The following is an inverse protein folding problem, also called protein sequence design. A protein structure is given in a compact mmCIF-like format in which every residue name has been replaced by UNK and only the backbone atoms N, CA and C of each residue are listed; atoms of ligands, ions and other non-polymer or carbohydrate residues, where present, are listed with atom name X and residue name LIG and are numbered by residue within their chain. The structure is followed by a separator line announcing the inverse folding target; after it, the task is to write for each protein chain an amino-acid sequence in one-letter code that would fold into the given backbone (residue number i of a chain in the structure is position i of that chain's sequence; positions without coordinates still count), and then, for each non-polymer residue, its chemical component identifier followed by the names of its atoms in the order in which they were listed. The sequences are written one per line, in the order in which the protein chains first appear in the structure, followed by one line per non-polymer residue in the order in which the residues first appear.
data_IF_274869480878
#
_entry.id   IF_274869480878
#
_cell.length_a   1.000
_cell.length_b   1.000
_cell.length_c   1.000
_cell.angle_alpha   90.00
_cell.angle_beta   90.00
_cell.angle_gamma   90.00
#
_symmetry.space_group_name_H-M   'P 1'
#
loop_
_entity.id
_entity.type
_entity.pdbx_description
1 polymer ?
#
# COMPACT_ATOMS: atom_id res chain seq x y z
N UNK A 1 13.11 11.50 16.68
CA UNK A 1 13.23 10.73 15.17
C UNK A 1 14.02 11.43 14.61
N UNK A 2 14.87 11.03 13.61
CA UNK A 2 15.35 12.41 12.53
C UNK A 2 14.44 12.38 11.44
N UNK A 3 15.09 13.61 10.80
CA UNK A 3 14.42 14.00 9.80
C UNK A 3 14.99 14.18 8.35
N UNK A 4 15.04 13.86 6.86
CA UNK A 4 15.78 13.85 5.67
C UNK A 4 15.08 15.60 5.44
N UNK A 5 15.94 16.49 5.40
CA UNK A 5 16.01 18.11 5.33
C UNK A 5 16.65 18.19 3.64
N UNK A 6 16.98 17.16 3.05
CA UNK A 6 18.26 17.20 1.85
C UNK A 6 18.27 16.31 1.55
N UNK A 7 18.18 15.67 0.04
CA UNK A 7 18.16 14.65 -0.77
C UNK A 7 19.67 13.79 -0.61
N UNK A 8 19.47 13.09 -0.13
CA UNK A 8 20.82 11.99 -0.49
C UNK A 8 21.47 12.10 -1.42
N UNK A 9 22.25 11.41 -2.19
CA UNK A 9 23.06 11.38 -2.94
C UNK A 9 23.08 10.01 -3.82
N UNK A 10 22.80 9.41 -2.23
CA UNK A 10 22.36 7.61 -3.48
C UNK A 10 21.05 7.34 -2.75
N UNK A 11 20.81 6.17 -3.11
CA UNK A 11 19.46 4.92 -2.37
C UNK A 11 20.18 4.40 -1.69
N UNK A 12 21.46 3.67 -1.04
CA UNK A 12 21.91 3.42 -0.36
C UNK A 12 21.92 4.16 0.84
N UNK A 13 22.13 5.73 0.48
CA UNK A 13 22.29 6.33 1.74
C UNK A 13 20.89 6.48 2.31
N UNK A 14 19.58 6.41 1.78
CA UNK A 14 18.19 6.55 2.01
C UNK A 14 17.89 5.01 2.68
N UNK A 15 18.25 4.22 1.62
CA UNK A 15 18.26 2.88 2.26
C UNK A 15 18.43 2.49 3.93
N UNK A 16 20.52 2.83 4.03
CA UNK A 16 20.82 3.11 5.61
C UNK A 16 19.94 3.76 6.55
N UNK A 17 19.59 5.14 5.97
CA UNK A 17 18.91 5.67 7.14
C UNK A 17 17.70 5.06 7.55
N UNK A 18 17.02 4.62 6.54
CA UNK A 18 15.60 4.12 7.14
C UNK A 18 15.44 2.76 7.82
N UNK A 19 16.85 1.91 7.54
CA UNK A 19 16.99 1.02 8.45
C UNK A 19 17.39 1.45 9.71
N UNK A 20 17.88 2.08 10.01
CA UNK A 20 18.30 2.65 11.68
C UNK A 20 17.53 3.39 12.37
N UNK A 21 16.33 3.94 11.12
CA UNK A 21 15.00 4.64 12.01
C UNK A 21 13.77 3.57 12.66
N UNK A 22 13.16 4.12 13.69
CA UNK A 22 12.18 3.12 14.30
C UNK A 22 11.15 3.40 13.09
N UNK A 23 10.47 2.46 12.60
CA UNK A 23 9.30 2.90 11.48
C UNK A 23 8.28 3.44 12.32
N UNK A 24 7.23 4.65 12.55
CA UNK A 24 6.34 4.64 12.91
C UNK A 24 5.18 4.49 12.34
N UNK A 25 4.10 3.79 13.20
CA UNK A 25 2.63 3.28 12.86
C UNK A 25 1.55 4.70 13.42
N UNK A 26 0.41 4.30 13.15
CA UNK A 26 -0.87 4.95 13.50
C UNK A 26 -1.06 4.68 14.99
N UNK A 27 -1.17 6.41 15.52
CA UNK A 27 -1.79 6.59 16.67
C UNK A 27 -2.66 5.63 17.23
N UNK A 28 -3.57 5.33 16.53
CA UNK A 28 -5.00 4.61 16.37
C UNK A 28 -4.28 3.21 17.28
N UNK A 29 -3.44 2.46 16.25
CA UNK A 29 -2.98 1.19 16.34
C UNK A 29 -2.28 0.77 17.50
N UNK A 30 -1.29 1.49 17.69
CA UNK A 30 -0.86 1.94 19.11
C UNK A 30 -1.86 1.87 20.50
N UNK A 31 -2.64 2.94 20.46
CA UNK A 31 -3.88 2.44 21.58
C UNK A 31 -4.33 1.31 21.52
N UNK A 32 -5.19 0.88 20.10
CA UNK A 32 -5.56 -0.77 20.03
C UNK A 32 -5.04 -1.53 20.73
N UNK A 33 -3.95 -1.59 20.32
CA UNK A 33 -2.55 -2.59 20.83
C UNK A 33 -2.41 -2.35 22.48
N UNK A 34 -2.68 -1.35 22.84
CA UNK A 34 -2.42 -1.15 24.66
C UNK A 34 -3.65 -1.43 25.25
N UNK A 35 -4.75 -1.07 24.41
CA UNK A 35 -6.32 -1.68 25.19
C UNK A 35 -6.30 -3.46 25.31
N UNK A 36 -5.99 -3.87 23.67
CA UNK A 36 -5.75 -5.54 23.92
C UNK A 36 -4.99 -5.82 24.66
N UNK A 37 -3.32 -5.58 25.39
CA UNK A 37 -2.77 -5.92 25.93
C UNK A 37 -3.57 -5.62 27.26
N UNK A 38 -3.97 -4.96 28.13
CA UNK A 38 -5.21 -4.63 29.82
C UNK A 38 -5.88 -5.89 29.37
N UNK A 39 -6.47 -6.88 28.47
CA UNK A 39 -7.57 -7.21 28.47
C UNK A 39 -7.37 -8.80 27.23
N UNK A 40 -5.95 -8.93 28.02
CA UNK A 40 -5.23 -10.22 26.89
C UNK A 40 -5.81 -11.28 26.70
N UNK A 41 -6.37 -11.94 27.74
CA UNK A 41 -7.54 -13.22 28.34
C UNK A 41 -8.11 -13.36 27.34
N UNK A 42 -8.96 -12.52 26.49
CA UNK A 42 -10.06 -12.32 25.84
C UNK A 42 -9.92 -12.27 24.49
N UNK A 43 -8.91 -11.67 24.08
CA UNK A 43 -8.25 -11.53 22.28
C UNK A 43 -7.81 -12.58 22.10
N UNK A 44 -7.81 -12.65 20.68
CA UNK A 44 -7.96 -14.03 19.80
C UNK A 44 -6.83 -13.21 18.41
N UNK A 45 -5.77 -14.23 18.19
CA UNK A 45 -5.06 -13.58 16.87
C UNK A 45 -6.02 -13.25 15.36
N UNK A 46 -6.99 -13.51 15.47
CA UNK A 46 -7.65 -12.83 14.21
C UNK A 46 -8.10 -11.31 14.50
N UNK A 47 -8.52 -11.28 15.57
CA UNK A 47 -8.65 -9.42 16.22
C UNK A 47 -6.94 -8.80 15.63
N UNK A 48 -6.19 -9.25 15.98
CA UNK A 48 -4.95 -8.69 16.66
C UNK A 48 -4.65 -8.61 15.11
N UNK A 49 -4.50 -9.36 14.40
CA UNK A 49 -4.57 -9.45 12.51
C UNK A 49 -5.33 -8.75 11.70
N UNK A 50 -6.25 -8.21 11.98
CA UNK A 50 -6.84 -7.48 11.34
C UNK A 50 -6.56 -5.92 12.13
N UNK A 51 -6.35 -5.64 12.97
CA UNK A 51 -5.82 -4.41 13.58
C UNK A 51 -4.58 -4.10 13.08
N UNK A 52 -3.23 -5.06 12.70
CA UNK A 52 -2.61 -5.03 11.84
C UNK A 52 -2.54 -4.63 10.15
N UNK A 53 -3.62 -5.43 9.59
CA UNK A 53 -4.03 -5.00 8.16
C UNK A 53 -4.70 -3.99 7.88
N UNK A 54 -5.13 -3.29 9.19
CA UNK A 54 -5.67 -2.22 9.30
C UNK A 54 -4.58 -0.64 8.87
N UNK A 55 -3.06 -1.05 8.97
CA UNK A 55 -2.30 -0.33 9.17
C UNK A 55 -1.15 -0.41 8.43
N UNK A 56 -0.81 0.00 7.19
CA UNK A 56 0.62 -0.82 6.42
C UNK A 56 1.67 -0.61 7.01
N UNK A 57 2.18 0.36 8.08
CA UNK A 57 3.06 0.56 8.54
C UNK A 57 3.03 -0.33 10.01
N UNK A 58 2.32 -0.43 10.26
CA UNK A 58 2.08 -1.70 11.25
C UNK A 58 2.71 -3.58 10.65
N UNK A 59 1.91 -3.04 9.38
CA UNK A 59 1.86 -4.65 8.92
C UNK A 59 3.11 -4.64 8.39
N UNK A 60 3.84 -4.06 7.64
CA UNK A 60 5.54 -3.67 7.20
C UNK A 60 6.57 -4.48 8.51
N UNK A 61 6.20 -3.84 9.67
CA UNK A 61 7.17 -3.95 11.25
C UNK A 61 6.75 -5.01 11.09
N UNK A 62 5.51 -6.02 11.44
CA UNK A 62 5.69 -6.92 11.81
C UNK A 62 6.23 -8.16 10.83
N UNK A 63 6.38 -7.99 9.53
CA UNK A 63 6.92 -8.68 8.71
C UNK A 63 8.71 -8.68 8.73
N UNK A 64 8.74 -7.31 8.80
CA UNK A 64 10.25 -7.07 9.28
C UNK A 64 10.90 -7.74 10.06
N UNK A 65 9.83 -8.17 11.36
CA UNK A 65 10.35 -8.53 12.95
C UNK A 65 10.20 -9.69 12.48
N UNK A 66 9.10 -10.22 11.94
CA UNK A 66 9.35 -11.56 11.73
C UNK A 66 10.77 -12.14 11.24
N UNK A 67 10.98 -11.28 10.08
CA UNK A 67 12.02 -11.82 9.08
C UNK A 67 13.52 -11.70 9.85
N UNK A 68 13.59 -10.54 10.46
CA UNK A 68 14.65 -10.51 10.75
C UNK A 68 14.88 -11.80 12.28
N UNK A 69 13.88 -11.83 12.94
CA UNK A 69 14.27 -13.21 13.85
C UNK A 69 13.79 -14.62 13.38
N UNK A 70 13.74 -14.74 11.89
CA UNK A 70 13.60 -16.26 11.54
C UNK A 70 14.83 -17.35 11.56
N UNK A 71 14.62 -18.22 12.49
CA UNK A 71 15.28 -19.34 12.50
C UNK A 71 15.92 -20.18 11.24
N UNK A 72 17.55 -20.28 11.27
CA UNK A 72 17.71 -20.91 9.95
C UNK A 72 16.93 -22.48 9.27
N UNK A 73 16.43 -22.57 9.83
CA UNK A 73 15.25 -24.23 9.85
C UNK A 73 13.95 -23.52 9.69
N UNK A 74 13.64 -22.70 8.91
CA UNK A 74 12.43 -22.45 9.17
C UNK A 74 12.06 -22.28 7.41
N UNK A 75 11.56 -23.45 6.91
CA UNK A 75 11.83 -23.69 5.50
C UNK A 75 10.44 -23.13 4.49
N UNK A 76 9.25 -22.40 5.38
CA UNK A 76 8.25 -21.61 4.50
C UNK A 76 8.32 -19.97 5.31
N UNK A 77 7.93 -19.52 4.33
CA UNK A 77 8.14 -17.41 4.78
C UNK A 77 6.61 -17.54 4.98
N UNK A 78 6.47 -16.32 6.18
CA UNK A 78 5.45 -15.98 6.77
C UNK A 78 4.74 -14.40 5.64
N UNK A 79 3.89 -15.15 4.98
CA UNK A 79 3.73 -14.20 4.50
C UNK A 79 1.77 -13.24 4.59
N UNK A 80 1.60 -14.14 5.82
CA UNK A 80 0.03 -13.48 6.68
C UNK A 80 0.45 -13.28 7.57
N UNK A 81 0.05 -11.90 7.91
CA UNK A 81 -0.13 -11.25 9.49
C UNK A 81 -0.74 -12.30 10.40
N UNK A 82 -2.20 -12.95 10.30
CA UNK A 82 -2.48 -13.94 10.82
C UNK A 82 -1.69 -15.38 11.82
N UNK A 83 -1.04 -15.74 10.60
CA UNK A 83 0.01 -16.65 10.73
C UNK A 83 1.59 -16.15 11.62
N UNK A 84 1.61 -14.69 11.24
CA UNK A 84 2.67 -14.08 11.95
C UNK A 84 2.26 -14.04 13.86
N UNK A 85 0.80 -13.49 14.14
CA UNK A 85 0.75 -13.25 15.02
C UNK A 85 0.71 -15.23 16.02
N UNK A 86 0.37 -15.86 15.18
CA UNK A 86 0.02 -17.13 16.06
C UNK A 86 1.87 -17.79 16.28
N UNK A 87 2.56 -17.21 15.38
CA UNK A 87 4.28 -17.99 15.38
C UNK A 87 4.74 -17.47 16.92
N UNK A 88 4.60 -16.10 16.96
CA UNK A 88 4.90 -15.40 17.91
C UNK A 88 4.31 -15.58 19.28
N UNK A 89 2.48 -15.79 19.51
CA UNK A 89 2.08 -16.16 20.14
C UNK A 89 1.26 -14.80 20.54
N UNK A 90 0.14 -14.23 21.30
CA UNK A 90 -0.74 -13.53 21.66
C UNK A 90 0.45 -11.98 22.26
N UNK A 91 0.62 -12.78 23.74
CA UNK A 91 0.92 -12.14 24.74
C UNK A 91 2.60 -11.46 24.12
N UNK A 92 3.37 -12.51 23.43
CA UNK A 92 4.53 -12.10 23.42
C UNK A 92 4.66 -10.42 22.31
N UNK A 93 3.64 -11.03 20.92
CA UNK A 93 3.18 -9.88 20.50
C UNK A 93 2.46 -8.69 20.92
N UNK A 94 1.65 -9.07 21.84
CA UNK A 94 1.59 -7.66 22.11
C UNK A 94 2.50 -6.68 23.31
N UNK A 95 3.37 -7.28 23.66
CA UNK A 95 4.79 -6.36 24.47
C UNK A 95 5.31 -6.12 23.33
N UNK A 96 6.10 -6.59 22.14
CA UNK A 96 6.86 -6.02 21.17
C UNK A 96 6.35 -4.99 20.51
N UNK A 97 4.81 -4.96 20.47
CA UNK A 97 4.34 -3.90 19.24
C UNK A 97 3.80 -2.53 20.31
N UNK A 98 3.02 -2.99 21.25
CA UNK A 98 2.46 -1.84 22.22
C UNK A 98 3.10 -0.33 22.50
N UNK A 99 4.28 -0.41 22.10
CA UNK A 99 4.72 1.19 22.12
C UNK A 99 6.36 1.15 21.15
N UNK A 100 5.07 1.79 20.36
CA UNK A 100 5.47 2.35 19.02
C UNK A 100 6.27 3.59 18.72
N UNK A 101 6.98 4.54 18.14
CA UNK A 101 6.28 5.84 17.60
C UNK A 101 5.39 5.52 16.53
N UNK A 102 4.92 7.08 16.64
CA UNK A 102 3.29 7.82 16.09
C UNK A 102 3.83 8.28 14.79
N UNK A 103 2.97 8.36 13.86
CA UNK A 103 2.97 8.67 12.52
C UNK A 103 2.95 10.45 12.95
N UNK A 104 1.77 10.43 14.14
CA UNK A 104 1.31 11.58 14.21
C UNK A 104 1.63 12.07 15.45
N UNK A 105 3.05 11.58 16.01
CA UNK A 105 3.84 11.74 16.66
C UNK A 105 5.36 12.61 16.29
N UNK A 106 5.64 11.78 15.28
CA UNK A 106 7.00 11.53 13.81
C UNK A 106 6.44 13.35 13.44
N UNK A 107 5.19 13.43 12.95
CA UNK A 107 4.93 14.85 11.95
C UNK A 107 4.18 16.02 12.80
N UNK A 108 4.27 15.73 14.13
CA UNK A 108 3.40 16.75 15.25
C UNK A 108 3.68 18.68 14.41
N UNK A 109 5.26 18.43 14.12
CA UNK A 109 5.61 19.84 13.74
C UNK A 109 5.16 20.06 12.62
N UNK A 110 4.73 19.20 11.42
CA UNK A 110 4.35 19.01 10.13
C UNK A 110 2.86 18.45 9.53
N UNK A 111 2.18 19.35 9.96
CA UNK A 111 0.32 19.61 10.03
C UNK A 111 0.57 18.80 8.76
N UNK A 112 1.07 20.06 7.56
CA UNK A 112 0.47 19.54 6.02
C UNK A 112 1.39 17.58 5.62
N UNK A 113 2.37 17.79 6.07
CA UNK A 113 2.74 16.31 5.73
C UNK A 113 1.63 15.08 6.67
N UNK A 114 1.19 15.15 7.65
CA UNK A 114 0.47 14.77 8.36
C UNK A 114 -0.48 14.06 7.44
N UNK A 115 -1.67 15.40 7.11
CA UNK A 115 -2.18 15.06 6.11
C UNK A 115 -2.17 14.45 4.93
N UNK A 116 -1.17 14.72 4.61
CA UNK A 116 -0.36 13.57 2.94
C UNK A 116 -0.51 12.76 3.46
N UNK A 117 0.61 12.09 4.47
CA UNK A 117 0.60 10.56 4.47
C UNK A 117 -0.78 9.82 5.27
N UNK A 118 -1.70 10.37 6.05
CA UNK A 118 -3.00 9.92 6.14
C UNK A 118 -3.87 9.61 4.47
N UNK A 119 -3.75 10.55 3.59
CA UNK A 119 -4.14 10.41 2.56
C UNK A 119 -3.48 8.91 1.36
N UNK A 120 -2.32 8.98 1.80
CA UNK A 120 -1.59 7.62 1.28
C UNK A 120 -1.98 6.76 1.99
N UNK A 121 -2.31 6.46 3.44
CA UNK A 121 -2.56 5.01 3.42
C UNK A 121 -3.96 4.98 3.93
N UNK A 122 -4.82 6.03 3.33
CA UNK A 122 -6.29 5.91 3.07
C UNK A 122 -6.62 5.01 1.78
N UNK A 123 -5.72 5.63 0.46
CA UNK A 123 -5.26 4.88 -0.54
C UNK A 123 -4.87 3.57 -0.60
N UNK A 124 -3.65 3.18 0.29
CA UNK A 124 -2.99 2.05 0.61
C UNK A 124 -4.03 0.93 1.03
N UNK A 125 -5.04 1.08 1.75
CA UNK A 125 -6.41 0.64 2.73
C UNK A 125 -7.17 0.35 1.46
N UNK A 126 -7.37 1.31 0.24
CA UNK A 126 -8.29 1.28 -0.74
C UNK A 126 -8.10 0.28 -2.03
N UNK A 127 -6.38 -0.27 -1.86
CA UNK A 127 -5.74 -1.24 -2.86
C UNK A 127 -6.17 -2.07 -2.14
N UNK A 128 -5.57 -2.57 -1.01
CA UNK A 128 -6.09 -3.70 -0.29
C UNK A 128 -7.40 -4.30 0.09
N UNK A 129 -8.31 -3.48 -0.30
CA UNK A 129 -9.68 -4.24 -0.42
C UNK A 129 -10.03 -4.51 -1.46
N UNK A 130 -9.64 -3.59 -2.33
CA UNK A 130 -9.59 -4.11 -4.32
C UNK A 130 -9.36 -5.58 -4.16
N UNK A 131 -7.49 -5.44 -3.99
CA UNK A 131 -7.04 -7.03 -4.56
C UNK A 131 -7.59 -8.27 -3.43
N UNK A 132 -8.27 -7.94 -1.92
CA UNK A 132 -9.05 -8.93 -1.58
C UNK A 132 -9.87 -9.26 -2.11
N UNK A 133 -10.91 -8.31 -2.32
CA UNK A 133 -12.52 -8.71 -3.01
C UNK A 133 -12.12 -9.27 -4.31
N UNK A 134 -11.02 -8.93 -5.27
CA UNK A 134 -10.32 -9.44 -6.79
C UNK A 134 -9.79 -10.93 -6.80
N UNK A 135 -8.53 -11.09 -5.54
CA UNK A 135 -8.32 -12.51 -5.36
C UNK A 135 -9.66 -13.07 -5.23
N UNK A 136 -10.76 -12.92 -4.00
CA UNK A 136 -11.57 -13.76 -3.86
C UNK A 136 -12.45 -14.22 -5.45
N UNK A 137 -13.03 -13.42 -5.66
CA UNK A 137 -13.64 -13.15 -7.45
C UNK A 137 -13.52 -14.31 -8.34
N UNK A 138 -11.28 -14.22 -8.46
CA UNK A 138 -10.43 -15.60 -9.06
C UNK A 138 -10.68 -16.45 -8.29
N UNK A 139 -11.03 -16.34 -7.11
CA UNK A 139 -11.26 -18.18 -6.07
C UNK A 139 -9.21 -18.40 -6.24
N UNK A 140 -8.52 -17.52 -5.86
CA UNK A 140 -7.26 -17.01 -5.51
C UNK A 140 -7.16 -18.26 -3.66
N UNK A 141 -5.99 -18.66 -3.63
CA UNK A 141 -5.34 -19.60 -2.97
C UNK A 141 -4.78 -18.43 -1.85
N UNK A 142 -4.16 -17.65 -2.18
CA UNK A 142 -3.46 -16.83 -1.28
C UNK A 142 -3.73 -15.33 -1.33
N UNK A 143 -5.17 -14.99 -1.34
CA UNK A 143 -5.85 -13.74 -0.89
C UNK A 143 -5.50 -13.20 -0.16
N UNK A 144 -5.06 -13.56 1.62
CA UNK A 144 -3.89 -12.46 2.36
C UNK A 144 -3.18 -11.67 1.98
N UNK A 145 -2.16 -12.83 0.94
CA UNK A 145 -1.06 -12.39 0.51
C UNK A 145 -0.82 -11.52 -0.25
N UNK A 146 -2.39 -11.14 -1.19
CA UNK A 146 -2.31 -10.26 -2.39
C UNK A 146 -2.85 -9.05 -1.76
N UNK A 147 -3.44 -9.30 -0.76
CA UNK A 147 -3.95 -8.23 0.54
C UNK A 147 -2.53 -7.40 0.90
N UNK A 148 -1.95 -7.86 1.46
CA UNK A 148 -0.23 -7.75 2.07
C UNK A 148 0.22 -6.85 0.94
N UNK A 149 0.62 -7.35 -0.35
CA UNK A 149 0.94 -6.46 -1.05
C UNK A 149 0.32 -5.43 -1.93
N UNK A 150 -1.07 -5.86 -2.00
CA UNK A 150 -1.60 -4.24 -2.32
C UNK A 150 -1.00 -3.36 -1.21
N UNK A 151 -1.02 -3.66 0.22
CA UNK A 151 -1.59 -2.57 1.13
C UNK A 151 0.00 -2.35 1.76
N UNK A 152 1.02 -2.58 0.84
CA UNK A 152 2.47 -2.25 1.24
C UNK A 152 3.15 -2.02 0.40
N UNK A 153 2.08 -1.95 -1.20
CA UNK A 153 3.05 -0.88 -2.52
C UNK A 153 2.63 0.47 -2.59
N UNK A 154 2.20 1.26 -1.50
CA UNK A 154 2.79 2.62 -0.89
C UNK A 154 3.30 2.84 0.45
N UNK A 155 3.98 2.22 0.61
CA UNK A 155 4.43 1.92 1.88
C UNK A 155 5.90 2.91 2.18
N UNK A 156 6.97 3.01 0.97
CA UNK A 156 7.84 3.64 0.05
C UNK A 156 7.56 5.03 0.43
N UNK A 157 5.98 5.67 -0.40
CA UNK A 157 5.53 6.76 0.05
C UNK A 157 5.00 7.07 1.23
N UNK A 158 4.51 6.52 2.06
CA UNK A 158 4.64 6.59 3.57
C UNK A 158 5.69 6.93 4.48
N UNK A 159 6.55 6.14 4.28
CA UNK A 159 7.94 5.79 4.62
C UNK A 159 8.46 7.81 4.41
N UNK A 160 8.70 8.66 2.86
CA UNK A 160 8.89 9.85 2.50
C UNK A 160 8.02 10.92 3.78
N UNK A 161 6.88 10.45 3.22
CA UNK A 161 6.40 11.63 4.27
C UNK A 161 6.63 11.19 5.59
N UNK A 162 6.51 10.38 6.74
CA UNK A 162 7.18 10.07 7.63
C UNK A 162 8.76 10.75 8.16
N UNK A 163 9.70 10.45 7.05
CA UNK A 163 10.96 10.63 6.97
C UNK A 163 11.45 12.22 6.31
N UNK A 164 11.01 12.49 5.54
CA UNK A 164 11.61 13.60 4.43
C UNK A 164 9.97 14.48 4.22
N UNK A 165 9.23 15.18 5.29
CA UNK A 165 8.18 15.60 4.81
C UNK A 165 8.21 17.21 4.28
N UNK A 166 9.36 17.77 4.22
CA UNK A 166 9.43 18.69 3.21
C UNK A 166 9.68 18.24 1.83
N UNK A 167 10.73 17.24 1.37
CA UNK A 167 11.24 16.81 0.05
C UNK A 167 9.90 16.02 -0.64
N UNK A 168 9.26 15.68 0.21
CA UNK A 168 7.68 15.14 -0.33
C UNK A 168 6.47 15.85 -0.36
N UNK A 169 6.89 16.82 0.27
CA UNK A 169 5.77 18.28 -0.07
C UNK A 169 6.36 18.39 -1.58
N UNK A 170 7.38 18.68 -1.52
CA UNK A 170 7.55 19.51 -2.97
C UNK A 170 7.19 18.92 -4.17
N UNK A 171 7.36 17.45 -3.79
CA UNK A 171 7.17 16.70 -4.86
C UNK A 171 5.63 17.09 -5.15
N UNK A 172 4.60 16.62 -4.03
CA UNK A 172 3.49 16.82 -4.32
C UNK A 172 2.77 18.32 -4.96
N UNK A 173 3.60 19.49 -4.44
CA UNK A 173 3.37 20.49 -5.12
C UNK A 173 4.09 20.80 -6.24
N UNK A 174 4.67 20.37 -6.82
CA UNK A 174 5.14 20.27 -8.22
C UNK A 174 3.84 19.58 -9.02
N UNK A 175 3.50 18.38 -9.08
CA UNK A 175 2.56 17.56 -9.72
C UNK A 175 1.00 18.51 -9.30
N UNK A 176 0.51 18.80 -8.40
CA UNK A 176 -0.05 20.19 -8.24
C UNK A 176 -0.74 21.34 -9.40
N UNK A 177 0.76 21.82 -9.38
CA UNK A 177 0.77 22.75 -10.59
C UNK A 177 1.12 22.14 -11.81
N UNK A 178 1.59 21.32 -11.94
CA UNK A 178 1.75 20.26 -13.31
C UNK A 178 1.11 19.23 -13.36
N UNK A 179 -0.09 18.78 -13.38
CA UNK A 179 -1.14 17.88 -13.59
C UNK A 179 -0.28 17.06 -14.59
N UNK A 180 0.23 17.12 -15.55
CA UNK A 180 0.67 16.24 -16.44
C UNK A 180 1.96 16.02 -15.79
N UNK A 181 2.73 16.01 -15.10
CA UNK A 181 4.29 15.52 -14.48
C UNK A 181 3.90 14.27 -13.44
N UNK A 182 4.97 13.17 -14.33
CA UNK A 182 4.55 11.96 -13.79
C UNK A 182 5.63 12.16 -12.43
N UNK A 183 4.64 10.93 -11.43
CA UNK A 183 5.37 11.40 -9.94
C UNK A 183 6.80 10.57 -10.17
N UNK A 184 7.16 9.49 -10.97
CA UNK A 184 8.45 9.40 -11.07
C UNK A 184 9.57 10.58 -11.60
N UNK A 185 9.46 11.68 -12.33
CA UNK A 185 9.64 11.97 -12.82
C UNK A 185 10.21 13.62 -11.48
N UNK A 186 8.61 13.95 -10.83
CA UNK A 186 9.08 14.24 -9.95
C UNK A 186 9.92 14.07 -8.56
N UNK A 187 9.70 12.77 -8.65
CA UNK A 187 10.40 12.06 -7.55
C UNK A 187 11.81 12.29 -8.03
N UNK A 188 12.31 11.49 -8.96
CA UNK A 188 13.56 11.95 -9.21
C UNK A 188 14.17 13.40 -9.35
N UNK A 189 13.46 14.47 -9.45
CA UNK A 189 13.57 15.87 -9.54
C UNK A 189 14.27 16.06 -8.19
N UNK A 190 13.77 15.68 -7.29
CA UNK A 190 13.46 15.98 -5.77
C UNK A 190 14.49 15.17 -4.60
N UNK A 191 14.49 13.81 -4.96
CA UNK A 191 15.17 12.83 -4.15
C UNK A 191 16.27 12.12 -4.74
N UNK A 192 16.93 12.37 -6.26
CA UNK A 192 17.57 11.85 -6.89
C UNK A 192 17.49 10.27 -7.41
N UNK A 193 16.03 9.69 -7.26
CA UNK A 193 15.31 8.36 -7.21
C UNK A 193 13.92 8.67 -7.26
N UNK A 194 12.85 7.09 -7.89
CA UNK A 194 11.51 7.34 -7.86
C UNK A 194 11.63 6.48 -6.80
N UNK A 195 10.00 6.79 -5.94
CA UNK A 195 9.55 5.84 -4.73
C UNK A 195 9.77 4.45 -5.02
N UNK A 196 9.63 3.90 -6.35
CA UNK A 196 9.70 2.67 -7.06
C UNK A 196 11.50 1.91 -6.69
N UNK A 197 12.09 2.52 -6.94
CA UNK A 197 13.59 2.26 -7.04
C UNK A 197 13.94 2.00 -5.41
N UNK A 198 13.29 3.12 -4.72
CA UNK A 198 13.53 2.74 -3.08
C UNK A 198 12.44 1.61 -2.81
N UNK A 199 11.95 1.42 -2.80
CA UNK A 199 10.70 0.16 -2.64
C UNK A 199 11.33 -0.96 -2.66
N UNK A 200 11.97 -1.38 -4.18
CA UNK A 200 12.94 -2.45 -4.61
C UNK A 200 13.92 -2.46 -3.65
N UNK A 201 14.89 -1.64 -3.27
CA UNK A 201 16.25 -1.75 -2.37
C UNK A 201 15.81 -2.08 -1.00
N UNK A 202 14.55 -1.08 -0.65
CA UNK A 202 14.13 -1.60 0.89
C UNK A 202 13.56 -3.02 0.91
N UNK A 203 12.80 -3.52 0.23
CA UNK A 203 11.65 -4.86 0.41
C UNK A 203 12.94 -6.20 0.33
N UNK A 204 14.26 -5.98 -1.04
CA UNK A 204 15.25 -6.77 -0.44
C UNK A 204 16.39 -6.50 0.77
N UNK A 205 16.70 -5.49 0.77
CA UNK A 205 17.19 -4.81 2.41
C UNK A 205 16.51 -5.87 3.26
N UNK A 206 15.30 -5.31 3.47
CA UNK A 206 14.51 -5.95 4.74
C UNK A 206 14.49 -7.52 4.51
N UNK A 207 14.93 -8.09 4.23
CA UNK A 207 14.67 -9.79 3.31
C UNK A 207 13.11 -10.11 3.52
N UNK A 208 12.38 -9.05 2.85
CA UNK A 208 10.52 -9.30 2.85
C UNK A 208 10.39 -10.78 1.98
N UNK A 209 9.64 -11.50 2.34
CA UNK A 209 9.32 -12.57 1.53
C UNK A 209 9.11 -12.64 0.11
N UNK A 210 9.87 -13.71 -0.53
CA UNK A 210 10.05 -13.50 -1.87
C UNK A 210 8.70 -13.21 -2.95
N UNK A 211 7.30 -13.90 -2.56
CA UNK A 211 6.52 -14.03 -2.85
C UNK A 211 5.80 -12.63 -2.77
N UNK A 212 5.84 -11.54 -1.89
CA UNK A 212 5.53 -10.49 -1.53
C UNK A 212 6.42 -9.60 -2.57
N UNK A 213 7.62 -9.90 -2.71
CA UNK A 213 8.21 -9.16 -3.73
C UNK A 213 8.10 -8.99 -5.09
N UNK A 214 7.80 -10.30 -5.44
CA UNK A 214 7.55 -10.91 -6.76
C UNK A 214 5.96 -9.80 -7.30
N UNK A 215 4.98 -10.06 -6.37
CA UNK A 215 3.36 -9.30 -6.38
C UNK A 215 3.78 -7.94 -6.41
N UNK A 216 4.96 -7.05 -6.03
CA UNK A 216 4.98 -5.87 -6.55
C UNK A 216 5.60 -5.36 -7.37
N UNK A 217 6.53 -6.50 -8.02
CA UNK A 217 7.23 -6.45 -9.34
C UNK A 217 6.51 -5.93 -10.55
N UNK A 218 6.51 -5.11 -10.66
CA UNK A 218 5.81 -4.61 -12.61
C UNK A 218 6.17 -5.26 -13.45
N UNK A 219 7.75 -5.79 -13.32
CA UNK A 219 7.69 -6.33 -14.51
C UNK A 219 7.55 -7.49 -14.52
N UNK A 220 6.63 -8.59 -14.12
CA UNK A 220 5.57 -9.68 -13.88
C UNK A 220 4.39 -9.63 -14.14
N UNK A 221 3.96 -9.03 -15.08
CA UNK A 221 2.64 -8.75 -15.86
C UNK A 221 1.99 -9.90 -16.23
N UNK A 222 2.70 -10.71 -16.50
CA UNK A 222 1.74 -12.05 -16.75
C UNK A 222 1.44 -12.89 -15.71
N UNK A 223 1.77 -12.50 -14.50
CA UNK A 223 1.03 -13.12 -13.30
C UNK A 223 -0.25 -12.26 -12.99
N UNK A 224 -1.21 -13.12 -12.93
CA UNK A 224 -2.83 -12.47 -12.42
C UNK A 224 -2.33 -12.34 -10.61
N UNK A 225 -2.30 -12.41 -10.27
CA UNK A 225 -1.54 -11.56 -8.77
C UNK A 225 -0.99 -10.44 -8.44
N UNK A 226 -0.13 -10.55 -9.62
CA UNK A 226 0.74 -9.25 -10.13
C UNK A 226 -0.14 -8.13 -10.52
N UNK A 227 -0.85 -8.73 -11.26
CA UNK A 227 -1.82 -8.00 -12.36
C UNK A 227 -3.20 -7.50 -11.36
N UNK A 228 -3.37 -7.99 -10.31
CA UNK A 228 -4.35 -7.97 -9.14
C UNK A 228 -3.95 -7.02 -8.22
N UNK A 229 -2.32 -6.79 -7.98
CA UNK A 229 -1.85 -5.79 -7.28
C UNK A 229 -1.77 -4.68 -7.51
N UNK A 230 -1.63 -4.55 -8.87
CA UNK A 230 -1.07 -3.39 -9.84
C UNK A 230 -2.34 -2.91 -10.29
N UNK A 231 -3.21 -3.50 -10.83
CA UNK A 231 -4.64 -2.89 -10.80
C UNK A 231 -5.26 -1.86 -10.05
N UNK A 232 -5.25 -3.10 -8.42
CA UNK A 232 -5.67 -2.03 -7.10
C UNK A 232 -5.33 -1.13 -6.79
N UNK A 233 -4.18 -0.84 -6.67
CA UNK A 233 -3.32 0.38 -6.34
C UNK A 233 -3.37 1.68 -7.48
N UNK A 234 -3.61 0.93 -9.06
CA UNK A 234 -3.41 2.14 -10.07
C UNK A 234 -4.87 2.65 -10.14
N UNK A 235 -5.85 2.06 -9.78
CA UNK A 235 -7.84 1.71 -9.25
C UNK A 235 -7.41 3.11 -8.11
N UNK A 236 -6.99 2.80 -6.87
CA UNK A 236 -6.99 3.55 -5.38
C UNK A 236 -6.20 4.78 -5.88
N UNK A 237 -5.52 4.81 -6.65
CA UNK A 237 -4.40 5.88 -6.89
C UNK A 237 -5.46 7.05 -7.36
N UNK A 238 -6.07 6.42 -8.59
CA UNK A 238 -6.81 7.33 -10.30
C UNK A 238 -8.38 7.85 -9.41
N UNK A 239 -8.76 6.99 -8.61
CA UNK A 239 -10.13 7.38 -7.78
C UNK A 239 -9.85 8.42 -6.39
N UNK A 240 -8.83 8.34 -6.03
CA UNK A 240 -8.47 9.35 -4.97
C UNK A 240 -8.83 10.42 -4.80
N UNK A 241 -9.43 11.27 -5.55
CA UNK A 241 -10.15 12.55 -5.87
C UNK A 241 -11.44 12.66 -6.63
N UNK A 242 -12.00 11.38 -6.49
CA UNK A 242 -12.92 10.90 -7.66
C UNK A 242 -12.96 10.32 -8.87
N UNK A 243 -14.28 10.38 -9.40
CA UNK A 243 -14.07 9.39 -10.47
C UNK A 243 -14.10 9.74 -12.02
N UNK A 244 -13.36 10.82 -11.84
CA UNK A 244 -13.74 11.68 -13.05
C UNK A 244 -12.35 12.14 -13.60
N UNK A 245 -11.15 10.79 -13.40
CA UNK A 245 -9.60 10.95 -13.98
C UNK A 245 -9.96 10.49 -15.18
N UNK A 246 -9.09 10.99 -15.87
CA UNK A 246 -9.11 10.48 -17.27
C UNK A 246 -8.68 8.79 -17.51
N UNK A 247 -7.83 8.02 -16.77
CA UNK A 247 -7.39 7.04 -16.53
C UNK A 247 -7.86 5.82 -15.86
N UNK A 248 -9.17 6.20 -15.32
CA UNK A 248 -10.25 5.36 -15.07
C UNK A 248 -10.78 4.17 -15.90
N UNK A 249 -11.29 4.90 -17.37
CA UNK A 249 -11.62 3.76 -18.09
C UNK A 249 -11.17 2.54 -18.56
N UNK A 250 -9.80 2.95 -18.39
CA UNK A 250 -8.31 2.42 -18.93
C UNK A 250 -8.34 1.35 -17.53
N UNK A 251 -8.33 1.31 -16.67
CA UNK A 251 -8.61 0.64 -15.52
C UNK A 251 -9.43 -0.11 -15.54
N UNK A 252 -10.58 0.18 -15.30
CA UNK A 252 -11.93 -0.70 -15.08
C UNK A 252 -11.67 -2.14 -16.56
N UNK A 253 -11.04 -1.16 -17.54
CA UNK A 253 -11.12 -2.20 -18.97
C UNK A 253 -10.08 -3.55 -18.58
N UNK A 254 -9.01 -3.04 -18.24
CA UNK A 254 -8.40 -3.98 -17.62
C UNK A 254 -8.74 -5.03 -16.34
N UNK A 255 -9.31 -4.56 -15.52
CA UNK A 255 -10.03 -5.20 -14.42
C UNK A 255 -11.04 -6.13 -14.99
N UNK A 256 -11.87 -5.87 -15.84
CA UNK A 256 -12.75 -6.71 -16.62
C UNK A 256 -12.33 -7.68 -17.33
N UNK A 257 -11.27 -7.23 -17.61
CA UNK A 257 -10.36 -8.59 -18.44
C UNK A 257 -9.74 -9.90 -17.66
N UNK A 258 -9.49 -9.20 -16.56
CA UNK A 258 -8.61 -10.04 -14.95
C UNK A 258 -9.86 -10.58 -14.57
N UNK A 259 -10.90 -9.75 -14.28
CA UNK A 259 -12.19 -10.61 -13.52
C UNK A 259 -12.90 -11.37 -14.34
N UNK A 260 -13.13 -11.73 -15.45
CA UNK A 260 -14.06 -11.68 -16.70
C UNK A 260 -15.60 -11.24 -16.24
N UNK A 261 -15.62 -10.49 -15.77
CA UNK A 261 -17.39 -9.61 -15.51
C UNK A 261 -17.12 -8.46 -16.04
N UNK A 262 -18.72 -8.01 -16.17
CA UNK A 262 -19.03 -6.86 -17.44
C UNK A 262 -18.82 -5.73 -16.23
N UNK A 263 -18.81 -4.64 -17.31
CA UNK A 263 -18.55 -3.19 -16.62
C UNK A 263 -19.59 -2.62 -15.13
N UNK A 264 -20.86 -3.67 -15.62
CA UNK A 264 -21.88 -2.94 -14.83
C UNK A 264 -21.60 -3.62 -13.31
N UNK A 265 -21.24 -4.96 -13.48
CA UNK A 265 -20.85 -5.79 -12.25
C UNK A 265 -20.19 -5.20 -11.40
N UNK A 266 -18.87 -5.09 -12.35
CA UNK A 266 -17.92 -4.45 -11.47
C UNK A 266 -17.72 -3.20 -10.71
N UNK A 267 -18.99 -1.51 -11.60
CA UNK A 267 -19.09 -0.58 -11.11
C UNK A 267 -20.15 -0.99 -9.65
N UNK A 268 -20.89 -1.73 -9.66
CA UNK A 268 -21.69 -2.15 -8.17
C UNK A 268 -20.80 -2.88 -7.28
N UNK A 269 -19.34 -3.62 -7.50
CA UNK A 269 -18.89 -4.18 -6.57
C UNK A 269 -17.93 -3.08 -5.61
N UNK A 270 -17.43 -2.31 -6.82
CA UNK A 270 -16.81 -1.07 -6.73
C UNK A 270 -17.32 0.38 -5.63
N UNK A 271 -18.91 0.02 -5.23
CA UNK A 271 -19.64 1.21 -4.75
C UNK A 271 -19.69 2.41 -5.72
N UNK A 272 -19.52 2.21 -7.29
CA UNK A 272 -19.68 3.90 -7.63
C UNK A 272 -20.53 4.74 -7.12
N UNK A 273 -20.52 5.73 -7.38
CA UNK A 273 -21.48 6.54 -7.20
C UNK A 273 -22.32 6.69 -8.52
N UNK A 274 -23.76 6.49 -8.17
CA UNK A 274 -25.14 6.71 -9.19
C UNK A 274 -24.31 7.17 -11.09
N UNK A 275 -24.20 8.68 -10.25
CA UNK A 275 -24.23 9.55 -11.52
C UNK A 275 -22.52 9.20 -12.32
N UNK A 276 -22.05 8.76 -11.36
CA UNK A 276 -20.28 8.87 -11.97
C UNK A 276 -20.30 7.29 -12.58
N UNK A 277 -21.18 5.94 -11.94
CA UNK A 277 -21.19 5.29 -12.86
C UNK A 277 -22.15 5.18 -14.08
N UNK A 278 -23.34 5.96 -14.12
CA UNK A 278 -23.96 5.93 -15.70
C UNK A 278 -22.63 6.42 -16.87
N UNK A 279 -21.84 7.45 -15.79
CA UNK A 279 -21.14 8.00 -17.05
C UNK A 279 -19.78 6.95 -17.63
N UNK A 280 -19.61 6.62 -16.49
CA UNK A 280 -18.54 5.42 -16.76
C UNK A 280 -18.84 4.16 -17.72
N UNK A 281 -20.42 3.78 -17.57
CA UNK A 281 -20.97 2.97 -18.25
C UNK A 281 -20.90 3.50 -19.61
N UNK A 282 -21.46 4.64 -20.37
CA UNK A 282 -21.72 5.37 -21.42
C UNK A 282 -20.05 5.50 -22.35
N UNK A 283 -19.01 5.30 -21.20
CA UNK A 283 -17.73 5.55 -21.73
C UNK A 283 -17.07 4.24 -22.16
N UNK A 284 -17.43 3.29 -21.31
CA UNK A 284 -17.34 1.86 -21.83
C UNK A 284 -18.06 1.44 -23.35
N UNK A 285 -19.14 1.77 -23.62
CA UNK A 285 -20.23 1.45 -24.76
C UNK A 285 -19.81 1.53 -26.12
N UNK A 286 -18.59 2.49 -26.27
CA UNK A 286 -17.75 2.21 -28.07
C UNK A 286 -16.55 1.31 -28.42
N UNK A 287 -17.19 0.33 -28.57
CA UNK A 287 -15.85 -0.47 -29.22
C UNK A 287 -15.72 -0.59 -30.13
N UNK A 288 -16.91 0.02 -31.10
CA UNK A 288 -16.88 0.10 -32.60
C UNK A 288 -17.24 1.23 -33.21
N UNK A 289 -16.44 2.34 -33.43
CA UNK A 289 -16.68 3.58 -34.42
C UNK A 289 -17.00 3.00 -35.63
N UNK A 290 -18.12 2.77 -35.42
CA UNK A 290 -18.50 2.49 -37.23
C UNK A 290 -18.03 3.94 -37.73
N UNK A 291 -16.97 3.47 -38.71
CA UNK A 291 -16.84 4.96 -40.05
C UNK A 291 -18.05 4.80 -40.91
N UNK A 292 -18.37 5.97 -41.15
CA UNK A 292 -19.96 6.83 -41.61
C UNK A 292 -19.30 5.89 -42.97
N UNK A 293 -19.95 5.03 -43.73
CA UNK A 293 -19.79 4.77 -45.44
C UNK A 293 -20.31 5.78 -45.63
N UNK A 294 -20.07 6.54 -46.41
CA UNK A 294 -20.35 7.76 -47.30
C UNK A 294 -19.72 8.20 -48.64
#
# INVERSE_FOLDING_TARGET
MALITHAFDSLDAYTAFLNHESIPVLKHTVKELQAMREQEDSINGRTVAALVLSDPMMTLKVLMHIEANRRARQNHDITTIERAVMMMGISPFLREFSELPTIEGQLAAHPRALVGVLKVISRARRAARYARDWAIVRHDLDVDEVTVAALLSEATDILCWCFAPTLTQQVYEMQRVDRSLRSTTAQRSVFNFSAKELQLALVHHWHLPELLISMMDERQLGNPRVSTVQLATSLARHTAQGWDNPAIPDDLSAIEKLLHISRENLLHRLNVPHDAAALLLAAGGNPDGALPVG
#
